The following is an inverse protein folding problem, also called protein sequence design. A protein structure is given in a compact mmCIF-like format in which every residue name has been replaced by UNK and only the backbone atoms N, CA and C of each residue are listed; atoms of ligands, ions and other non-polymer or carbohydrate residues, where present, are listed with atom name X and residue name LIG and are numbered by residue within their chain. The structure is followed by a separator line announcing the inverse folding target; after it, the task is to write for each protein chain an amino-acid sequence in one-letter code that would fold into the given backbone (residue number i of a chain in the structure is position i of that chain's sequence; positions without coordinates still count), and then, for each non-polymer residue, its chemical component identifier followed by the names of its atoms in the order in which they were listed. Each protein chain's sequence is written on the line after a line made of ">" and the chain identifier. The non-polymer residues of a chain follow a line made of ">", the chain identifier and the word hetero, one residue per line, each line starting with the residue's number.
data_IF_961549023623
#
_entry.id   IF_961549023623
#
_cell.length_a   1.000
_cell.length_b   1.000
_cell.length_c   1.000
_cell.angle_alpha   90.00
_cell.angle_beta   90.00
_cell.angle_gamma   90.00
#
_symmetry.space_group_name_H-M   'P 1'
#
loop_
_entity.id
_entity.type
_entity.pdbx_description
1 polymer ?
#
# COMPACT_ATOMS: atom_id res chain seq x y z
N UNK A 1 -16.59 -3.42 -39.12
CA UNK A 1 -15.81 -2.29 -38.04
C UNK A 1 -17.24 -1.43 -37.59
N UNK A 2 -17.65 -1.93 -36.67
CA UNK A 2 -18.88 -1.02 -36.04
C UNK A 2 -18.90 0.32 -35.91
N UNK A 3 -19.72 0.82 -36.49
CA UNK A 3 -19.96 2.40 -36.92
C UNK A 3 -19.92 3.56 -35.66
N UNK A 4 -18.71 3.14 -34.74
CA UNK A 4 -19.48 3.61 -33.47
C UNK A 4 -17.73 4.55 -33.41
N UNK A 5 -17.91 5.51 -33.48
CA UNK A 5 -16.82 6.51 -33.13
C UNK A 5 -16.90 7.20 -31.54
N UNK A 6 -15.43 6.89 -30.67
CA UNK A 6 -15.65 7.62 -29.26
C UNK A 6 -14.53 8.62 -29.44
N UNK A 7 -15.20 9.99 -28.90
CA UNK A 7 -13.96 10.48 -28.51
C UNK A 7 -13.52 10.51 -27.18
N UNK A 8 -12.50 10.04 -27.21
CA UNK A 8 -12.02 10.07 -25.48
C UNK A 8 -11.63 11.04 -24.45
N UNK A 9 -11.63 12.20 -25.43
CA UNK A 9 -11.14 13.20 -24.65
C UNK A 9 -12.45 14.34 -24.47
N UNK A 10 -13.06 14.21 -25.27
CA UNK A 10 -14.32 15.58 -24.74
C UNK A 10 -16.19 14.27 -24.50
N UNK A 11 -15.70 12.75 -24.32
CA UNK A 11 -16.80 12.24 -24.44
C UNK A 11 -17.78 12.00 -25.07
N UNK A 12 -17.68 12.84 -26.46
CA UNK A 12 -18.51 12.59 -26.79
C UNK A 12 -18.61 11.01 -27.94
N UNK A 13 -19.54 10.65 -28.51
CA UNK A 13 -19.98 9.07 -29.09
C UNK A 13 -20.85 9.54 -30.28
N UNK A 14 -20.03 9.00 -31.31
CA UNK A 14 -20.73 9.32 -33.00
C UNK A 14 -20.88 8.26 -33.09
N UNK A 15 -22.28 7.95 -33.56
CA UNK A 15 -22.92 7.19 -34.30
C UNK A 15 -22.93 7.27 -36.05
N UNK A 16 -22.53 5.79 -36.64
CA UNK A 16 -22.85 6.40 -38.24
C UNK A 16 -24.04 6.52 -38.20
N UNK A 17 -25.24 5.46 -37.73
CA UNK A 17 -26.29 5.42 -38.22
C UNK A 17 -28.06 6.16 -37.47
N UNK A 18 -28.71 6.25 -37.78
CA UNK A 18 -29.54 7.40 -37.49
C UNK A 18 -30.46 6.72 -35.71
N UNK A 19 -30.02 6.95 -34.93
CA UNK A 19 -30.35 6.41 -33.94
C UNK A 19 -32.37 6.86 -33.72
N UNK A 20 -33.10 6.02 -33.17
CA UNK A 20 -34.10 5.13 -33.11
C UNK A 20 -34.71 6.27 -31.46
N UNK A 21 -35.70 6.87 -31.09
CA UNK A 21 -36.01 7.51 -29.87
C UNK A 21 -36.50 6.00 -28.78
N UNK A 22 -36.59 5.00 -29.39
CA UNK A 22 -36.67 3.86 -28.36
C UNK A 22 -35.60 2.82 -28.38
N UNK A 23 -34.10 3.14 -28.94
CA UNK A 23 -33.00 2.91 -28.86
C UNK A 23 -32.21 3.56 -27.17
N UNK A 24 -31.88 1.85 -26.65
CA UNK A 24 -31.30 1.97 -25.23
C UNK A 24 -29.54 2.19 -26.12
N UNK A 25 -28.98 3.31 -25.68
CA UNK A 25 -27.21 3.35 -25.23
C UNK A 25 -27.08 2.69 -24.20
N UNK A 26 -26.48 1.89 -24.00
CA UNK A 26 -25.14 1.24 -22.58
C UNK A 26 -24.11 1.66 -22.71
N UNK A 27 -23.33 2.88 -21.87
CA UNK A 27 -22.15 3.15 -22.06
C UNK A 27 -21.36 3.38 -20.85
N UNK A 28 -20.16 1.49 -20.93
CA UNK A 28 -19.14 1.77 -19.59
C UNK A 28 -17.94 2.25 -19.38
N UNK A 29 -18.09 3.38 -18.80
CA UNK A 29 -16.36 3.90 -18.65
C UNK A 29 -15.52 3.28 -17.89
N UNK A 30 -14.00 2.59 -18.76
CA UNK A 30 -13.12 1.98 -17.32
C UNK A 30 -11.95 3.86 -17.24
N UNK A 31 -12.43 3.99 -16.13
CA UNK A 31 -11.02 5.27 -16.39
C UNK A 31 -9.98 4.54 -15.31
N UNK A 32 -8.73 5.13 -15.84
CA UNK A 32 -7.17 5.20 -15.11
C UNK A 32 -6.96 6.69 -14.62
N UNK A 33 -6.84 6.51 -13.46
CA UNK A 33 -6.48 7.44 -12.83
C UNK A 33 -4.88 8.05 -13.10
N UNK A 34 -3.78 7.19 -13.01
CA UNK A 34 -2.71 6.90 -13.29
C UNK A 34 -2.35 6.32 -14.18
N UNK A 35 -1.03 7.13 -14.92
CA UNK A 35 0.01 6.13 -16.22
C UNK A 35 0.94 5.59 -15.47
N UNK A 36 1.46 4.32 -16.42
CA UNK A 36 2.48 3.75 -15.96
C UNK A 36 3.15 4.11 -15.43
N UNK A 37 4.05 5.22 -15.77
CA UNK A 37 4.91 5.81 -15.29
C UNK A 37 5.27 6.48 -13.80
N UNK A 38 3.45 7.11 -13.65
CA UNK A 38 3.46 7.09 -12.00
C UNK A 38 3.39 6.07 -10.91
N UNK A 39 2.77 5.14 -11.76
CA UNK A 39 2.82 4.01 -10.95
C UNK A 39 4.19 3.73 -10.33
N UNK A 40 4.88 3.46 -11.68
CA UNK A 40 6.74 3.24 -11.47
C UNK A 40 6.96 4.43 -10.44
N UNK A 41 6.80 5.44 -10.81
CA UNK A 41 7.21 6.22 -9.42
C UNK A 41 6.82 6.04 -8.09
N UNK A 42 5.83 5.66 -7.62
CA UNK A 42 5.11 5.32 -6.60
C UNK A 42 5.71 4.40 -5.93
N UNK A 43 5.57 3.06 -6.82
CA UNK A 43 6.98 1.35 -6.32
C UNK A 43 8.09 1.88 -5.59
N UNK A 44 9.11 3.11 -6.76
CA UNK A 44 10.14 3.49 -6.32
C UNK A 44 10.10 4.42 -5.47
N UNK A 45 9.35 5.30 -4.96
CA UNK A 45 9.57 6.16 -3.85
C UNK A 45 9.44 5.33 -2.60
N UNK A 46 8.18 4.20 -2.82
CA UNK A 46 7.96 3.46 -1.36
C UNK A 46 9.45 2.40 -1.25
N UNK A 47 9.59 1.84 -2.29
CA UNK A 47 11.04 1.06 -1.92
C UNK A 47 12.18 2.20 -1.53
N UNK A 48 12.71 2.87 -2.24
CA UNK A 48 13.50 4.06 -1.57
C UNK A 48 13.32 3.89 -0.04
N UNK A 49 12.18 4.37 -0.03
CA UNK A 49 11.76 4.72 1.73
C UNK A 49 12.21 3.21 2.73
N UNK A 50 11.60 2.19 2.14
CA UNK A 50 12.17 0.73 3.05
C UNK A 50 13.81 0.89 2.95
N UNK A 51 14.41 0.86 1.73
CA UNK A 51 15.93 0.81 1.77
C UNK A 51 16.14 1.42 2.52
N UNK A 52 16.13 3.10 2.96
CA UNK A 52 16.63 3.81 4.08
C UNK A 52 16.15 3.66 5.15
N UNK A 53 14.76 2.76 5.40
CA UNK A 53 14.74 2.54 6.74
C UNK A 53 15.61 1.60 7.60
N UNK A 54 16.08 1.53 8.80
CA UNK A 54 16.73 0.30 9.20
C UNK A 54 16.07 -0.97 9.37
N UNK A 55 16.72 -2.31 9.04
CA UNK A 55 17.99 -2.11 8.60
C UNK A 55 18.81 -1.49 7.16
N UNK A 56 19.50 -1.01 7.29
CA UNK A 56 19.94 -0.79 5.72
C UNK A 56 20.21 -1.78 4.85
N UNK A 57 19.46 -1.84 4.07
CA UNK A 57 19.50 -3.08 2.74
C UNK A 57 19.21 -1.78 1.48
N UNK A 58 19.74 -2.35 0.25
CA UNK A 58 19.83 -1.60 -0.54
C UNK A 58 19.09 -2.58 -1.51
N UNK A 59 17.83 -2.65 -1.73
CA UNK A 59 16.85 -3.35 -3.03
C UNK A 59 16.68 -2.66 -4.48
N UNK A 60 16.83 -3.21 -5.29
CA UNK A 60 15.51 -3.10 -6.14
C UNK A 60 14.30 -3.39 -6.42
N UNK A 61 13.65 -3.03 -7.78
CA UNK A 61 12.32 -3.33 -7.79
C UNK A 61 12.10 -4.90 -8.09
N UNK A 62 12.97 -5.34 -8.45
CA UNK A 62 13.01 -6.74 -9.42
C UNK A 62 13.94 -7.62 -7.87
N UNK A 63 14.73 -7.23 -7.29
CA UNK A 63 15.88 -7.97 -6.18
C UNK A 63 15.24 -7.76 -4.83
N UNK A 64 13.52 -7.19 -4.46
CA UNK A 64 12.65 -6.76 -3.58
C UNK A 64 12.35 -8.38 -2.91
N UNK A 65 13.02 -8.57 -1.57
CA UNK A 65 12.35 -9.88 -1.30
C UNK A 65 11.14 -9.92 -0.76
N UNK A 66 10.14 -11.21 -1.22
CA UNK A 66 9.23 -11.44 -0.90
C UNK A 66 8.28 -10.75 0.14
N UNK A 67 8.76 -10.97 0.92
CA UNK A 67 8.52 -10.39 2.50
C UNK A 67 8.33 -8.93 2.62
N UNK A 68 8.76 -8.43 1.52
CA UNK A 68 8.89 -6.70 1.65
C UNK A 68 7.79 -5.91 0.52
N UNK A 69 7.21 -7.39 -0.44
CA UNK A 69 6.32 -6.87 -1.48
C UNK A 69 5.38 -6.23 -0.69
N UNK A 70 4.95 -6.80 0.10
CA UNK A 70 3.67 -5.53 0.74
C UNK A 70 3.87 -4.79 1.46
N UNK A 71 4.97 -4.18 1.90
CA UNK A 71 5.03 -2.84 2.44
C UNK A 71 5.45 -1.82 1.47
N UNK A 72 6.23 -2.37 0.03
CA UNK A 72 6.33 -1.75 -1.18
C UNK A 72 4.98 -1.30 -1.69
N UNK A 73 4.32 -2.48 -2.05
CA UNK A 73 2.88 -2.03 -2.60
C UNK A 73 2.00 -1.24 -1.45
N UNK A 74 1.87 -1.30 -0.08
CA UNK A 74 1.16 -0.34 0.59
C UNK A 74 1.71 1.02 0.76
N UNK A 75 2.93 0.84 0.46
CA UNK A 75 3.41 2.35 0.40
C UNK A 75 3.31 3.23 -0.79
N UNK A 76 3.23 2.59 -2.09
CA UNK A 76 3.18 2.96 -2.85
C UNK A 76 1.51 3.12 -3.24
N UNK A 77 0.61 2.40 -2.79
CA UNK A 77 -0.74 2.92 -2.63
C UNK A 77 -1.43 3.85 -1.62
N UNK A 78 -0.65 4.19 -0.62
CA UNK A 78 -0.72 5.05 0.19
C UNK A 78 -0.38 6.57 -0.62
N UNK A 79 0.70 6.74 -1.45
CA UNK A 79 1.35 7.93 -2.11
C UNK A 79 -0.19 8.36 -3.40
N UNK A 80 -0.13 7.10 -4.13
CA UNK A 80 -1.54 7.31 -5.47
C UNK A 80 -2.27 8.01 -4.39
N UNK A 81 -2.90 7.15 -3.37
CA UNK A 81 -4.26 8.02 -2.60
C UNK A 81 -3.95 9.11 -2.04
N UNK A 82 -3.04 9.55 -1.86
CA UNK A 82 -2.50 10.82 -1.56
C UNK A 82 -2.56 11.88 -2.94
N UNK A 83 -1.53 11.52 -4.07
CA UNK A 83 -1.70 12.01 -5.40
C UNK A 83 -3.46 12.29 -5.63
N UNK A 84 -4.32 11.35 -5.30
CA UNK A 84 -5.49 11.24 -6.08
C UNK A 84 -6.25 12.60 -5.37
N UNK A 85 -6.08 12.23 -4.08
CA UNK A 85 -6.77 13.48 -2.83
C UNK A 85 -6.68 14.91 -3.21
N UNK A 86 -5.07 14.82 -3.56
CA UNK A 86 -4.51 16.12 -4.45
C UNK A 86 -5.33 16.38 -5.30
N UNK A 87 -5.42 15.63 -6.23
CA UNK A 87 -6.00 16.15 -8.00
C UNK A 87 -7.56 16.58 -7.57
N UNK A 88 -7.95 16.05 -6.55
CA UNK A 88 -9.63 15.46 -6.11
C UNK A 88 -9.64 17.13 -5.98
N UNK A 89 -8.93 17.50 -5.22
CA UNK A 89 -9.22 19.45 -4.31
C UNK A 89 -9.25 20.14 -5.11
N UNK A 90 -8.69 20.27 -6.29
CA UNK A 90 -8.78 21.12 -7.48
C UNK A 90 -10.20 21.40 -8.52
N UNK A 91 -10.64 21.19 -7.37
CA UNK A 91 -12.52 21.60 -8.18
C UNK A 91 -13.57 21.26 -8.93
N UNK A 92 -12.52 20.63 -10.08
CA UNK A 92 -13.54 20.01 -10.97
C UNK A 92 -14.51 18.34 -10.65
N UNK A 93 -13.55 17.81 -9.75
CA UNK A 93 -14.66 16.52 -9.23
C UNK A 93 -15.70 16.84 -8.55
N UNK A 94 -16.49 18.03 -7.96
CA UNK A 94 -17.82 18.65 -7.76
C UNK A 94 -18.52 18.12 -8.86
N UNK A 95 -18.11 17.93 -10.26
CA UNK A 95 -19.21 17.86 -11.52
C UNK A 95 -19.01 16.32 -11.73
N UNK A 96 -17.78 15.08 -11.63
CA UNK A 96 -18.03 13.89 -11.73
C UNK A 96 -18.47 13.58 -9.97
N UNK A 97 -18.74 13.78 -9.37
CA UNK A 97 -19.38 13.14 -7.94
C UNK A 97 -20.94 13.73 -7.83
N UNK A 98 -21.39 14.72 -8.69
CA UNK A 98 -22.83 15.00 -8.55
C UNK A 98 -22.99 15.71 -7.07
N UNK A 99 -21.93 17.16 -7.09
CA UNK A 99 -21.75 17.87 -6.32
C UNK A 99 -20.94 18.13 -4.94
N UNK A 100 -20.67 19.42 -4.36
CA UNK A 100 -19.82 19.43 -2.99
C UNK A 100 -19.97 18.61 -2.16
N UNK A 101 -20.99 18.54 -1.64
CA UNK A 101 -21.73 16.91 -0.67
C UNK A 101 -21.41 15.72 -0.87
N UNK A 102 -21.35 15.06 -2.01
CA UNK A 102 -21.17 13.97 -2.09
C UNK A 102 -19.76 13.54 -2.58
N UNK A 103 -18.81 14.68 -3.20
CA UNK A 103 -17.50 15.00 -3.09
C UNK A 103 -16.74 14.87 -1.69
N UNK A 104 -16.99 15.67 -0.48
CA UNK A 104 -16.74 15.82 0.83
C UNK A 104 -17.00 14.52 1.53
N UNK A 105 -18.07 13.28 0.83
CA UNK A 105 -18.08 12.17 1.70
C UNK A 105 -17.02 11.25 1.17
N UNK A 106 -16.70 11.33 0.13
CA UNK A 106 -16.27 10.20 -1.01
C UNK A 106 -14.69 10.82 -0.33
N UNK A 107 -14.55 12.02 -0.11
CA UNK A 107 -12.73 12.51 0.11
C UNK A 107 -12.70 12.25 1.96
N UNK A 108 -13.97 11.89 2.42
CA UNK A 108 -14.29 11.67 4.11
C UNK A 108 -13.41 9.58 4.04
N UNK A 109 -13.74 9.06 3.51
CA UNK A 109 -13.63 7.87 2.94
C UNK A 109 -11.81 7.76 2.21
N UNK A 110 -11.76 8.57 1.53
CA UNK A 110 -10.12 8.75 1.23
C UNK A 110 -9.13 8.54 2.27
N UNK A 111 -9.30 9.69 3.03
CA UNK A 111 -8.88 9.94 3.86
C UNK A 111 -8.78 8.97 5.34
N UNK A 112 -9.91 7.92 5.53
CA UNK A 112 -9.37 6.99 6.33
C UNK A 112 -9.09 5.47 5.59
N UNK A 113 -9.13 5.74 4.60
CA UNK A 113 -8.49 4.53 3.74
C UNK A 113 -7.31 4.80 3.98
N UNK A 114 -6.75 6.44 3.47
CA UNK A 114 -4.64 6.72 4.10
C UNK A 114 -4.68 6.18 4.81
N UNK A 115 -5.65 6.57 5.92
CA UNK A 115 -4.51 6.34 7.64
C UNK A 115 -4.65 4.89 7.47
N UNK A 116 -5.38 4.15 7.02
CA UNK A 116 -5.64 2.55 7.84
C UNK A 116 -4.28 2.14 6.55
N UNK A 117 -3.77 2.57 5.61
CA UNK A 117 -2.53 1.91 4.90
C UNK A 117 -1.29 2.79 5.14
N UNK A 118 -1.68 3.54 5.72
CA UNK A 118 -0.08 4.09 6.38
C UNK A 118 0.38 3.48 7.69
N UNK A 119 -1.08 3.43 8.58
CA UNK A 119 -0.83 2.23 9.99
C UNK A 119 -0.30 0.81 9.63
N UNK A 120 -1.17 0.31 8.23
CA UNK A 120 -0.25 -1.05 8.15
C UNK A 120 1.42 -0.65 7.48
N UNK A 121 1.30 0.00 6.79
CA UNK A 121 2.87 0.28 6.61
C UNK A 121 3.84 0.79 7.51
N UNK A 122 3.29 1.50 8.34
CA UNK A 122 4.08 1.70 9.64
C UNK A 122 4.46 0.83 10.78
N UNK A 123 3.68 -0.26 10.35
CA UNK A 123 3.73 -1.95 11.45
C UNK A 123 4.92 -2.78 10.53
N UNK A 124 4.54 -2.80 8.86
CA UNK A 124 5.35 -3.48 8.18
C UNK A 124 6.53 -3.04 8.54
N UNK A 125 6.99 -1.60 8.13
CA UNK A 125 8.18 -0.92 8.59
C UNK A 125 8.97 -1.49 9.56
N UNK A 126 8.07 -1.69 10.66
CA UNK A 126 8.57 -2.25 12.27
C UNK A 126 9.04 -3.47 11.86
N UNK A 127 8.18 -4.32 11.29
CA UNK A 127 8.77 -5.89 11.11
C UNK A 127 10.04 -6.14 10.09
N UNK A 128 9.95 -5.00 9.34
CA UNK A 128 11.87 -4.88 9.17
C UNK A 128 12.94 -5.27 9.72
N UNK A 129 12.35 -4.70 10.88
CA UNK A 129 13.64 -4.59 12.30
C UNK A 129 14.04 -6.04 12.57
N UNK A 130 13.20 -7.22 12.73
CA UNK A 130 13.14 -8.28 13.00
C UNK A 130 13.96 -9.29 11.68
N UNK A 131 14.07 -8.79 10.66
CA UNK A 131 15.03 -9.04 9.81
C UNK A 131 15.34 -10.99 9.78
N UNK A 132 15.92 -11.16 8.55
CA UNK A 132 15.94 -12.79 8.70
C UNK A 132 16.05 -13.13 9.55
N UNK A 133 17.57 -12.69 10.03
CA UNK A 133 18.28 -13.46 11.44
C UNK A 133 17.47 -13.63 12.93
N UNK A 134 17.61 -14.22 13.37
CA UNK A 134 17.36 -14.34 15.02
C UNK A 134 18.11 -12.90 15.48
N UNK A 135 17.00 -12.54 16.21
CA UNK A 135 17.08 -11.71 17.25
C UNK A 135 18.81 -12.28 18.23
N UNK A 136 19.59 -11.72 18.25
CA UNK A 136 20.77 -12.13 19.38
C UNK A 136 20.54 -11.91 20.47
N UNK A 137 20.03 -12.96 20.79
CA UNK A 137 19.26 -12.68 22.64
C UNK A 137 20.61 -13.32 23.58
N UNK A 138 21.16 -12.41 23.85
CA UNK A 138 22.14 -12.96 25.15
C UNK A 138 21.16 -13.53 26.58
N UNK A 139 21.29 -14.98 25.75
CA UNK A 139 20.72 -15.58 26.97
C UNK A 139 22.04 -15.36 28.29
N UNK A 140 21.76 -14.70 28.93
CA UNK A 140 22.72 -14.76 30.13
C UNK A 140 22.27 -15.68 31.11
N UNK A 141 22.63 -17.21 30.50
CA UNK A 141 22.67 -18.56 31.76
C UNK A 141 23.83 -17.77 32.95
N UNK A 142 22.96 -17.22 33.99
CA UNK A 142 24.34 -17.29 35.03
C UNK A 142 25.34 -18.38 35.13
N UNK A 143 26.26 -17.99 34.87
CA UNK A 143 27.57 -19.16 35.09
C UNK A 143 27.90 -19.21 36.30
N UNK A 144 27.32 -18.73 37.41
CA UNK A 144 27.95 -18.54 38.65
C UNK A 144 26.82 -18.73 39.83
N UNK A 145 25.57 -19.33 39.48
CA UNK A 145 24.92 -19.73 40.56
C UNK A 145 25.53 -21.22 41.07
N UNK A 146 26.52 -20.88 42.13
CA UNK A 146 26.45 -22.13 43.15
C UNK A 146 27.49 -23.06 42.54
N UNK A 147 28.43 -23.74 42.62
CA UNK A 147 29.45 -25.44 42.59
C UNK A 147 28.08 -26.28 42.73
N UNK A 148 27.44 -26.80 41.94
CA UNK A 148 26.36 -27.68 42.58
C UNK A 148 25.11 -27.82 41.47
N UNK A 149 25.13 -26.69 40.55
CA UNK A 149 23.97 -26.77 39.80
C UNK A 149 23.93 -28.04 38.95
N UNK A 150 24.96 -28.15 38.40
CA UNK A 150 25.03 -29.27 37.77
C UNK A 150 25.15 -30.77 37.94
N UNK A 151 25.06 -31.34 39.08
CA UNK A 151 24.95 -31.60 40.16
C UNK A 151 23.39 -32.68 40.35
N UNK A 152 23.42 -33.81 40.26
CA UNK A 152 22.15 -34.13 40.58
C UNK A 152 21.57 -34.38 42.32
N UNK A 153 23.11 -34.44 43.04
CA UNK A 153 22.75 -34.67 44.27
C UNK A 153 22.45 -33.46 44.63
N UNK A 154 23.24 -32.03 44.59
CA UNK A 154 22.51 -30.72 45.29
C UNK A 154 20.93 -30.47 44.72
N UNK A 155 20.58 -30.97 43.78
CA UNK A 155 19.15 -31.05 43.38
C UNK A 155 18.17 -31.90 43.93
N UNK A 156 18.96 -32.73 44.66
CA UNK A 156 18.08 -33.39 45.64
C UNK A 156 17.78 -33.00 47.01
N UNK A 157 19.02 -32.22 47.65
CA UNK A 157 19.28 -31.85 48.62
C UNK A 157 18.08 -30.28 49.05
N UNK A 158 17.88 -29.65 48.13
CA UNK A 158 17.89 -29.01 48.07
C UNK A 158 16.32 -28.46 47.60
N UNK A 159 15.61 -29.28 47.47
CA UNK A 159 14.11 -29.48 47.35
C UNK A 159 13.39 -29.80 48.75
N UNK A 160 13.23 -28.94 49.09
CA UNK A 160 12.33 -28.87 50.23
C UNK A 160 11.35 -27.84 50.00
#
# INVERSE_FOLDING_TARGET
>A
SSGIEVDYTSGEITFDDTLMPQDQINVDYNFRWFDDEALNRFLLNSLQTINTFPPHSSYSLETVPSRYSPAVLYGAAKDALRQLMMCLNFQQPAQIFGGPEAAQQAFGNFETLKQNYNSDWEKLLEQKKYGPYPTSFMVVTPEYTLPGGRSRWFRYLFKG
#
